data_IF_599350395450
#
_entry.id   IF_599350395450
#
_cell.length_a   1.000
_cell.length_b   1.000
_cell.length_c   1.000
_cell.angle_alpha   90.00
_cell.angle_beta   90.00
_cell.angle_gamma   90.00
#
_symmetry.space_group_name_H-M   'P 1'
#
loop_
_entity.id
_entity.type
_entity.pdbx_description
1 polymer ?
#
# COMPACT_ATOMS: atom_id res chain seq x y z
N UNK A 1 -21.81 11.40 12.50
CA UNK A 1 -20.90 11.53 13.11
C UNK A 1 -20.64 10.13 13.57
N UNK A 2 -19.69 9.18 12.68
CA UNK A 2 -19.42 8.01 12.47
C UNK A 2 -17.75 7.66 12.04
N UNK A 3 -16.78 8.75 12.14
CA UNK A 3 -15.67 8.38 11.64
C UNK A 3 -14.54 8.53 13.07
N UNK A 4 -14.71 9.04 13.79
CA UNK A 4 -14.20 8.80 15.13
C UNK A 4 -13.92 7.60 15.96
N UNK A 5 -14.93 7.20 15.93
CA UNK A 5 -15.02 5.68 16.64
C UNK A 5 -14.50 4.75 16.21
N UNK A 6 -14.35 4.43 14.86
CA UNK A 6 -13.61 3.51 14.33
C UNK A 6 -12.32 3.78 14.65
N UNK A 7 -11.04 4.85 14.52
CA UNK A 7 -10.20 4.60 14.41
C UNK A 7 -9.59 4.59 16.37
N UNK A 8 -10.18 4.79 16.93
CA UNK A 8 -10.30 5.13 18.53
C UNK A 8 -10.29 3.25 18.82
N UNK A 9 -11.06 2.67 18.42
CA UNK A 9 -11.25 1.16 18.69
C UNK A 9 -10.26 0.65 17.89
N UNK A 10 -9.60 0.81 16.48
CA UNK A 10 -8.36 -0.01 16.22
C UNK A 10 -7.23 0.27 16.90
N UNK A 11 -6.95 1.59 17.72
CA UNK A 11 -5.76 1.98 18.47
C UNK A 11 -5.94 1.19 19.98
N UNK A 12 -7.09 0.80 19.80
CA UNK A 12 -7.41 -0.24 21.37
C UNK A 12 -7.05 -1.86 20.87
N UNK A 13 -7.38 -2.04 20.16
CA UNK A 13 -7.15 -3.45 19.24
C UNK A 13 -5.60 -3.86 19.23
N UNK A 14 -4.53 -2.86 19.27
CA UNK A 14 -3.39 -3.20 18.86
C UNK A 14 -2.60 -4.00 20.08
N UNK A 15 -2.92 -4.13 20.89
CA UNK A 15 -2.67 -4.60 22.12
C UNK A 15 -3.88 -5.81 22.63
N UNK A 16 -4.67 -6.38 21.89
CA UNK A 16 -5.24 -7.15 22.48
C UNK A 16 -5.50 -8.56 21.69
N UNK A 17 -5.36 -9.50 22.54
CA UNK A 17 -4.97 -10.79 22.58
C UNK A 17 -5.95 -11.34 21.14
N UNK A 18 -6.07 -12.14 19.78
CA UNK A 18 -6.89 -12.58 18.90
C UNK A 18 -7.70 -13.48 19.87
N UNK A 19 -7.69 -14.26 20.46
CA UNK A 19 -8.12 -15.31 20.94
C UNK A 19 -9.32 -14.75 21.82
N UNK A 20 -8.95 -13.68 22.65
CA UNK A 20 -10.16 -12.89 23.65
C UNK A 20 -11.27 -12.26 22.21
N UNK A 21 -10.59 -10.99 21.61
CA UNK A 21 -11.33 -10.80 20.45
C UNK A 21 -12.16 -11.77 19.71
N UNK A 22 -11.99 -12.96 19.47
CA UNK A 22 -12.91 -14.05 18.63
C UNK A 22 -13.62 -14.54 19.62
N UNK A 23 -13.76 -14.89 21.22
CA UNK A 23 -14.20 -15.18 22.34
C UNK A 23 -15.41 -14.13 22.29
N UNK A 24 -15.05 -12.60 22.42
CA UNK A 24 -16.18 -11.66 22.45
C UNK A 24 -17.28 -11.30 20.98
N UNK A 25 -16.71 -11.70 19.86
CA UNK A 25 -17.62 -12.21 18.80
C UNK A 25 -18.50 -13.34 18.53
N UNK A 26 -18.85 -14.17 19.97
CA UNK A 26 -19.49 -15.09 20.29
C UNK A 26 -21.02 -14.35 20.44
N UNK A 27 -21.04 -14.04 21.55
CA UNK A 27 -22.06 -13.23 21.82
C UNK A 27 -22.84 -11.81 21.28
N UNK A 28 -22.24 -11.44 20.32
CA UNK A 28 -22.64 -10.19 19.31
C UNK A 28 -23.78 -10.95 18.22
N UNK A 29 -24.83 -9.74 17.85
CA UNK A 29 -25.72 -9.74 17.04
C UNK A 29 -25.36 -10.53 15.67
N UNK A 30 -25.75 -10.69 14.64
CA UNK A 30 -25.25 -11.35 13.50
C UNK A 30 -24.62 -10.19 12.36
N UNK A 31 -25.29 -9.16 12.74
CA UNK A 31 -24.86 -7.78 11.68
C UNK A 31 -23.70 -7.21 12.52
N UNK A 32 -23.32 -7.09 13.17
CA UNK A 32 -22.10 -6.79 14.22
C UNK A 32 -20.89 -7.54 14.18
N UNK A 33 -21.22 -9.09 14.16
CA UNK A 33 -19.90 -10.09 13.93
C UNK A 33 -19.66 -9.89 12.50
N UNK A 34 -20.49 -9.86 11.40
CA UNK A 34 -19.85 -9.61 10.25
C UNK A 34 -18.40 -8.62 10.14
N UNK A 35 -18.51 -7.73 10.91
CA UNK A 35 -17.60 -6.58 10.66
C UNK A 35 -16.33 -6.68 11.70
N UNK A 36 -16.77 -7.16 13.26
CA UNK A 36 -15.73 -7.35 13.51
C UNK A 36 -15.10 -8.65 13.54
N UNK A 37 -15.51 -9.88 12.36
CA UNK A 37 -14.53 -10.77 12.23
C UNK A 37 -13.96 -10.20 11.34
N UNK A 38 -14.03 -9.20 10.18
CA UNK A 38 -13.31 -8.87 9.28
C UNK A 38 -12.07 -7.91 9.80
N UNK A 39 -12.43 -7.33 10.86
CA UNK A 39 -11.56 -6.38 11.79
C UNK A 39 -10.95 -7.24 12.61
N UNK A 40 -11.36 -8.55 12.72
CA UNK A 40 -10.18 -9.43 13.60
C UNK A 40 -9.11 -9.53 12.57
N UNK A 41 -9.57 -10.60 11.49
CA UNK A 41 -9.39 -11.03 10.62
C UNK A 41 -7.90 -10.01 9.68
N UNK A 42 -8.18 -8.54 10.05
CA UNK A 42 -7.24 -7.84 9.48
C UNK A 42 -6.14 -7.55 10.64
N UNK A 43 -6.51 -7.67 11.80
CA UNK A 43 -5.80 -7.85 12.80
C UNK A 43 -4.85 -8.92 12.96
N UNK A 44 -5.40 -10.09 12.85
CA UNK A 44 -4.48 -11.06 12.34
C UNK A 44 -3.75 -11.00 11.68
N UNK A 45 -4.20 -10.54 10.07
CA UNK A 45 -3.23 -10.65 9.12
C UNK A 45 -2.04 -9.56 9.33
N UNK A 46 -2.28 -8.03 10.15
CA UNK A 46 -1.03 -7.25 10.47
C UNK A 46 -0.29 -8.06 11.41
N UNK A 47 -0.78 -8.62 12.43
CA UNK A 47 0.26 -9.55 13.56
C UNK A 47 0.66 -11.01 13.04
N UNK A 48 0.49 -11.40 11.52
CA UNK A 48 1.13 -12.33 11.06
C UNK A 48 2.71 -12.01 10.56
N UNK A 49 3.55 -13.21 10.75
CA UNK A 49 4.57 -13.02 10.35
C UNK A 49 5.10 -12.69 8.72
N UNK A 50 3.98 -13.16 8.08
CA UNK A 50 3.96 -12.86 6.80
C UNK A 50 3.76 -11.42 6.35
N UNK A 51 3.13 -10.70 6.76
CA UNK A 51 2.62 -9.47 6.94
C UNK A 51 3.90 -8.73 7.31
N UNK A 52 4.21 -8.73 8.16
CA UNK A 52 5.77 -8.00 8.85
C UNK A 52 7.05 -7.97 7.66
N UNK A 53 6.71 -8.68 6.89
CA UNK A 53 7.98 -9.63 5.93
C UNK A 53 7.46 -8.24 4.89
N UNK A 54 5.97 -7.81 4.91
CA UNK A 54 6.10 -6.66 3.59
C UNK A 54 5.88 -5.27 4.28
N UNK A 55 6.13 -5.11 5.48
CA UNK A 55 6.47 -3.70 6.28
C UNK A 55 8.06 -3.03 5.28
N UNK A 56 7.75 -1.92 4.75
CA UNK A 56 8.64 -0.98 4.46
C UNK A 56 8.68 -0.41 3.03
N UNK A 57 9.80 0.06 2.29
CA UNK A 57 9.42 0.49 0.88
C UNK A 57 9.52 -0.57 -0.15
N UNK A 58 8.73 -0.37 -1.50
CA UNK A 58 9.28 -1.31 -2.62
C UNK A 58 9.12 -0.36 -3.75
N UNK A 59 10.16 -0.51 -4.64
CA UNK A 59 10.56 0.15 -5.34
C UNK A 59 11.13 0.17 -7.03
N UNK A 60 10.23 0.72 -7.95
CA UNK A 60 11.14 0.33 -9.50
C UNK A 60 10.93 1.95 -10.19
N UNK A 61 12.13 1.96 -10.33
CA UNK A 61 12.31 3.17 -11.64
C UNK A 61 13.03 3.21 -13.13
N UNK A 62 12.51 3.59 -13.67
CA UNK A 62 13.26 2.88 -14.85
C UNK A 62 13.24 5.14 -15.96
N UNK A 63 14.54 5.15 -16.48
CA UNK A 63 15.27 6.26 -16.67
C UNK A 63 15.20 5.80 -18.08
N UNK A 64 15.23 6.68 -19.48
CA UNK A 64 15.28 7.09 -20.45
C UNK A 64 15.94 8.67 -20.78
N UNK A 65 17.20 8.58 -21.34
CA UNK A 65 17.71 9.90 -21.35
C UNK A 65 17.65 10.56 -19.98
N UNK A 66 17.96 11.82 -20.47
CA UNK A 66 17.80 12.95 -19.41
C UNK A 66 16.16 13.02 -19.15
N UNK A 67 15.09 12.93 -19.65
CA UNK A 67 13.79 13.53 -19.16
C UNK A 67 12.90 11.77 -19.34
N UNK A 68 13.05 11.01 -20.16
CA UNK A 68 12.15 9.76 -19.56
C UNK A 68 12.07 9.41 -18.25
N UNK A 69 11.00 9.78 -17.65
CA UNK A 69 11.08 8.43 -16.43
C UNK A 69 9.89 8.10 -15.94
N UNK A 70 10.09 6.78 -15.12
CA UNK A 70 8.66 5.90 -14.58
C UNK A 70 9.36 5.21 -13.74
N UNK A 71 8.82 6.08 -12.46
CA UNK A 71 8.50 4.89 -10.96
C UNK A 71 6.89 4.58 -10.30
N UNK A 72 7.53 2.91 -9.91
CA UNK A 72 6.61 2.87 -9.07
C UNK A 72 7.01 2.90 -7.13
N UNK A 73 6.38 3.29 -6.46
CA UNK A 73 6.89 3.23 -4.98
C UNK A 73 5.44 2.44 -4.46
N UNK A 74 5.99 1.73 -3.68
CA UNK A 74 4.61 1.67 -2.64
C UNK A 74 5.68 0.99 -1.29
N UNK A 75 4.88 1.99 -0.34
CA UNK A 75 5.64 2.11 1.30
C UNK A 75 4.50 1.38 2.08
N UNK A 76 5.01 0.68 3.01
CA UNK A 76 3.85 -0.25 3.92
C UNK A 76 4.38 -0.20 4.98
N UNK A 77 3.39 0.49 6.22
CA UNK A 77 3.77 0.64 7.45
C UNK A 77 2.80 -0.53 8.66
N UNK A 78 3.62 -0.55 9.63
CA UNK A 78 3.21 -1.70 10.35
C UNK A 78 1.57 -1.69 10.45
N UNK A 79 1.11 -0.84 10.59
CA UNK A 79 -0.28 -0.02 10.78
C UNK A 79 -1.12 -0.53 9.75
N UNK A 80 -0.81 -1.61 8.79
CA UNK A 80 -1.74 -2.17 7.66
C UNK A 80 -1.84 -0.62 6.94
N UNK A 81 -1.72 0.62 6.93
CA UNK A 81 -1.08 1.64 6.13
C UNK A 81 -0.30 1.61 4.87
N UNK A 82 -0.73 2.03 3.84
CA UNK A 82 0.02 1.93 2.73
C UNK A 82 0.03 3.50 1.83
N UNK A 83 1.34 3.47 1.22
CA UNK A 83 1.19 4.60 0.03
C UNK A 83 1.48 4.42 -1.03
N UNK A 84 0.92 4.08 -1.87
CA UNK A 84 1.31 4.39 -3.30
C UNK A 84 1.61 5.40 -4.25
N UNK A 85 2.51 5.62 -4.85
CA UNK A 85 3.08 6.46 -5.85
C UNK A 85 3.47 5.85 -6.98
N UNK A 86 2.80 6.65 -8.42
CA UNK A 86 3.30 6.43 -9.46
C UNK A 86 3.77 7.92 -10.01
N UNK A 87 5.32 8.05 -10.50
CA UNK A 87 5.57 9.07 -11.34
C UNK A 87 5.88 8.43 -12.87
N UNK A 88 5.58 9.32 -13.89
CA UNK A 88 5.91 8.77 -15.05
C UNK A 88 5.87 10.36 -15.89
N UNK A 89 7.01 10.58 -17.06
CA UNK A 89 7.35 11.45 -18.02
C UNK A 89 7.66 10.92 -19.04
N UNK A 90 7.11 11.37 -20.22
CA UNK A 90 6.77 10.80 -21.01
C UNK A 90 8.40 12.18 -21.95
N UNK A 91 8.11 13.13 -22.43
CA UNK A 91 8.82 14.49 -22.14
C UNK A 91 9.21 15.13 -20.58
N UNK A 92 9.98 15.94 -21.23
CA UNK A 92 10.61 16.96 -20.45
C UNK A 92 9.54 17.99 -19.41
N UNK A 93 8.34 18.07 -20.21
CA UNK A 93 7.53 19.20 -19.82
C UNK A 93 5.95 18.15 -19.17
N UNK A 94 6.42 16.90 -19.26
CA UNK A 94 5.38 16.02 -19.02
C UNK A 94 5.49 15.06 -17.65
N UNK A 95 5.44 15.86 -16.65
CA UNK A 95 5.35 14.99 -15.03
C UNK A 95 3.76 14.67 -15.12
N UNK A 96 3.42 13.22 -15.27
CA UNK A 96 2.28 13.01 -14.24
C UNK A 96 2.70 12.15 -13.18
N UNK A 97 1.75 12.77 -12.12
CA UNK A 97 2.12 11.99 -10.45
C UNK A 97 0.76 11.84 -9.88
N UNK A 98 0.92 10.39 -9.47
CA UNK A 98 -0.70 9.80 -8.98
C UNK A 98 -0.02 9.57 -7.54
N UNK A 99 -0.32 10.03 -6.45
CA UNK A 99 -0.26 10.09 -5.30
C UNK A 99 -1.47 9.15 -4.37
N UNK A 100 -1.70 8.32 -3.58
CA UNK A 100 -2.60 7.75 -3.27
C UNK A 100 -1.77 7.47 -1.46
N UNK A 101 -3.34 7.08 -0.95
CA UNK A 101 -2.94 6.72 0.83
C UNK A 101 -4.08 6.09 0.79
N UNK A 102 -3.89 4.74 1.58
CA UNK A 102 -4.55 3.28 1.38
C UNK A 102 -4.69 2.89 2.56
N UNK A 103 -5.09 1.35 2.37
CA UNK A 103 -4.52 0.11 3.31
C UNK A 103 -4.51 -0.85 2.28
N UNK A 104 -3.02 -2.00 2.80
CA UNK A 104 -2.86 -2.84 2.55
C UNK A 104 -3.27 -4.40 3.11
N UNK A 105 -3.76 -5.55 2.16
CA UNK A 105 -4.25 -6.67 2.81
C UNK A 105 -3.63 -7.68 2.03
N UNK A 106 -3.34 -9.00 2.59
CA UNK A 106 -2.51 -9.96 2.19
C UNK A 106 -3.48 -11.25 2.09
N UNK A 107 -3.63 -11.68 0.92
CA UNK A 107 -4.12 -13.12 0.69
C UNK A 107 -3.52 -14.28 -0.43
N UNK A 108 -3.05 -14.96 0.26
CA UNK A 108 -2.03 -15.92 -0.25
C UNK A 108 -0.54 -14.91 -0.85
N UNK A 109 -0.44 -15.11 -1.96
CA UNK A 109 0.26 -14.46 -2.55
C UNK A 109 0.55 -12.96 -3.00
N UNK A 110 -1.01 -12.50 -3.33
CA UNK A 110 -1.67 -11.27 -3.43
C UNK A 110 -1.58 -10.37 -2.67
N UNK A 111 -1.01 -9.02 -2.49
CA UNK A 111 -1.05 -7.76 -1.63
C UNK A 111 -2.03 -7.23 -2.63
N UNK A 112 -3.17 -6.66 -1.80
CA UNK A 112 -4.31 -5.78 -2.15
C UNK A 112 -4.06 -4.41 -1.65
N UNK A 113 -3.61 -3.27 -2.71
CA UNK A 113 -4.09 -1.81 -2.09
C UNK A 113 -5.15 -1.29 -2.42
N UNK A 114 -5.51 -0.98 -1.46
CA UNK A 114 -6.87 -0.24 -1.45
C UNK A 114 -7.33 1.16 -1.34
N UNK A 115 -7.48 2.34 -1.62
CA UNK A 115 -7.80 3.55 -1.60
C UNK A 115 -9.40 4.02 -1.49
N UNK A 116 -10.04 4.18 -0.51
CA UNK A 116 -11.26 4.56 -0.52
C UNK A 116 -11.40 5.91 -0.46
N UNK A 117 -11.76 6.94 -1.25
CA UNK A 117 -12.54 8.14 -0.86
C UNK A 117 -13.77 8.65 -1.57
N UNK A 118 -14.73 9.61 -0.78
CA UNK A 118 -15.63 10.01 -0.97
C UNK A 118 -14.78 11.07 -2.46
N UNK A 119 -15.53 11.08 -3.56
CA UNK A 119 -15.60 12.34 -4.41
C UNK A 119 -16.98 13.27 -4.71
N UNK A 120 -16.93 14.08 -4.92
CA UNK A 120 -18.02 14.94 -5.24
C UNK A 120 -17.97 14.93 -6.68
N UNK A 121 -18.53 14.84 -7.42
CA UNK A 121 -19.15 15.48 -8.94
C UNK A 121 -19.91 16.54 -9.12
N UNK A 122 -19.66 17.61 -9.55
CA UNK A 122 -20.25 18.60 -9.72
C UNK A 122 -21.34 18.44 -11.08
N UNK A 123 -22.86 18.49 -10.96
CA UNK A 123 -24.03 18.35 -11.84
C UNK A 123 -23.62 19.14 -12.32
N UNK A 124 -23.00 20.49 -12.60
CA UNK A 124 -22.88 21.93 -13.48
C UNK A 124 -23.42 22.80 -11.91
N UNK A 125 -23.90 24.06 -12.83
CA UNK A 125 -24.32 25.19 -11.97
C UNK A 125 -25.27 25.09 -11.46
N UNK A 126 -25.80 25.12 -10.29
CA UNK A 126 -27.16 24.80 -9.61
C UNK A 126 -27.56 23.21 -9.03
N UNK A 127 -26.60 22.23 -9.81
CA UNK A 127 -27.02 20.85 -9.33
C UNK A 127 -26.30 20.51 -8.02
N UNK A 128 -27.37 19.79 -7.47
CA UNK A 128 -26.64 18.88 -5.97
C UNK A 128 -25.04 17.87 -6.49
N UNK A 129 -24.64 18.14 -5.71
CA UNK A 129 -23.59 17.57 -5.49
C UNK A 129 -23.58 15.88 -5.41
N UNK A 130 -23.34 14.50 -6.07
CA UNK A 130 -23.10 13.68 -5.73
C UNK A 130 -21.97 13.05 -5.72
N UNK A 131 -22.19 12.63 -3.91
CA UNK A 131 -20.70 12.18 -3.73
C UNK A 131 -20.70 10.60 -4.08
N UNK A 132 -20.05 9.91 -4.39
CA UNK A 132 -19.61 8.78 -5.00
C UNK A 132 -18.30 7.85 -4.37
N UNK A 133 -18.37 6.71 -3.36
CA UNK A 133 -17.05 6.00 -2.87
C UNK A 133 -16.39 5.80 -4.66
N UNK A 134 -14.87 6.59 -4.23
CA UNK A 134 -14.36 6.00 -5.76
C UNK A 134 -13.64 5.39 -4.87
N UNK A 135 -12.98 3.78 -5.42
CA UNK A 135 -12.16 2.99 -4.80
C UNK A 135 -10.99 2.73 -5.93
N UNK A 136 -9.89 3.10 -5.21
CA UNK A 136 -8.69 2.72 -6.34
C UNK A 136 -8.35 1.22 -5.93
N UNK A 137 -8.05 0.28 -6.43
CA UNK A 137 -7.67 -1.22 -6.42
C UNK A 137 -6.38 -1.61 -6.76
N UNK A 138 -4.98 -1.62 -6.16
CA UNK A 138 -3.78 -2.05 -6.75
C UNK A 138 -3.49 -3.77 -6.35
N UNK A 139 -3.33 -4.29 -6.69
CA UNK A 139 -3.04 -5.57 -6.79
C UNK A 139 -1.50 -5.70 -6.82
N UNK A 140 -0.61 -6.69 -6.39
CA UNK A 140 0.73 -7.18 -6.06
C UNK A 140 0.94 -8.39 -5.74
N UNK A 141 1.46 -9.48 -6.41
CA UNK A 141 1.88 -10.98 -6.53
C UNK A 141 3.64 -10.30 -5.83
N UNK A 142 3.16 -11.16 -4.81
CA UNK A 142 4.62 -11.43 -4.03
C UNK A 142 5.31 -12.67 -4.92
N UNK A 143 6.75 -12.48 -5.16
CA UNK A 143 7.44 -13.51 -5.81
C UNK A 143 8.60 -13.82 -4.85
N UNK A 144 9.26 -15.15 -5.36
CA UNK A 144 10.24 -15.80 -4.50
C UNK A 144 11.73 -14.39 -4.08
N UNK A 145 11.99 -14.45 -2.96
CA UNK A 145 12.66 -12.85 -2.76
C UNK A 145 12.25 -11.65 -2.44
N UNK A 146 10.97 -11.97 -2.34
CA UNK A 146 10.55 -10.94 -1.28
C UNK A 146 10.08 -9.33 -1.96
N UNK A 147 10.67 -9.59 -3.71
CA UNK A 147 9.40 -8.23 -4.33
C UNK A 147 8.27 -8.78 -4.74
N UNK A 148 8.10 -7.50 -5.32
CA UNK A 148 6.58 -7.29 -5.53
C UNK A 148 5.96 -6.97 -6.85
N UNK A 149 5.63 -7.93 -7.91
CA UNK A 149 5.09 -7.92 -9.24
C UNK A 149 3.61 -7.08 -9.01
N UNK A 150 3.38 -6.07 -9.88
CA UNK A 150 2.63 -4.84 -9.65
C UNK A 150 1.32 -5.98 -11.27
N UNK A 151 0.29 -6.07 -10.85
CA UNK A 151 -0.35 -6.71 -11.57
C UNK A 151 -1.48 -5.76 -12.37
N UNK A 152 -2.00 -6.21 -13.70
CA UNK A 152 -2.86 -4.69 -14.33
C UNK A 152 -4.40 -5.97 -14.08
N UNK A 153 -5.06 -5.39 -14.68
CA UNK A 153 -6.59 -5.57 -14.40
C UNK A 153 -6.84 -7.25 -14.60
N UNK A 154 -6.26 -7.39 -15.84
CA UNK A 154 -5.76 -9.05 -16.53
C UNK A 154 -5.37 -10.04 -15.64
N UNK A 155 -4.59 -9.30 -14.69
CA UNK A 155 -3.67 -10.34 -13.60
C UNK A 155 -2.39 -10.63 -14.31
N UNK A 156 -2.09 -10.54 -15.52
CA UNK A 156 -0.55 -10.53 -15.85
C UNK A 156 -0.31 -8.99 -14.98
N UNK A 157 1.67 -9.56 -15.18
CA UNK A 157 2.39 -8.19 -14.95
C UNK A 157 2.32 -7.19 -15.66
N UNK A 158 2.18 -6.42 -15.10
CA UNK A 158 1.97 -4.49 -15.51
C UNK A 158 3.70 -4.43 -15.92
N UNK A 159 3.38 -3.57 -17.53
CA UNK A 159 4.67 -3.54 -17.89
C UNK A 159 4.91 -1.67 -17.97
N UNK A 160 6.23 -1.28 -17.50
CA UNK A 160 6.34 -0.07 -17.45
C UNK A 160 7.50 0.83 -18.57
N UNK A 161 7.45 2.00 -18.97
CA UNK A 161 8.48 2.30 -19.69
C UNK A 161 8.44 3.97 -19.91
N UNK A 162 10.24 4.18 -19.75
CA UNK A 162 10.53 5.47 -19.17
C UNK A 162 10.72 6.28 -20.17
N UNK A 163 9.99 7.42 -20.82
CA UNK A 163 9.81 8.04 -21.69
C UNK A 163 9.26 7.24 -23.50
N UNK A 164 9.55 7.29 -24.42
CA UNK A 164 8.66 7.35 -25.58
C UNK A 164 9.51 6.40 -26.63
N UNK A 165 10.26 6.10 -26.30
CA UNK A 165 11.32 4.76 -26.91
C UNK A 165 12.08 4.21 -25.89
N UNK A 166 11.80 4.39 -24.78
CA UNK A 166 11.83 3.26 -23.80
C UNK A 166 11.59 2.00 -24.30
N UNK A 167 12.86 1.15 -23.58
CA UNK A 167 12.05 -0.69 -23.55
C UNK A 167 11.25 -0.98 -22.58
N UNK A 168 9.91 -0.96 -22.61
CA UNK A 168 9.22 -1.40 -21.71
C UNK A 168 9.57 -2.65 -20.95
N UNK A 169 9.54 -2.78 -19.70
CA UNK A 169 9.91 -3.45 -18.60
C UNK A 169 8.71 -4.02 -17.58
N UNK A 170 9.32 -5.43 -17.12
CA UNK A 170 7.87 -5.77 -15.78
C UNK A 170 7.93 -5.23 -14.76
N UNK A 171 6.81 -4.19 -14.36
CA UNK A 171 6.90 -3.76 -13.05
C UNK A 171 7.18 -4.45 -11.82
N UNK A 172 8.25 -4.82 -11.77
CA UNK A 172 8.76 -5.69 -10.22
C UNK A 172 9.32 -4.61 -9.30
N UNK A 173 8.94 -4.31 -8.50
CA UNK A 173 9.04 -3.56 -7.15
C UNK A 173 10.11 -4.30 -6.48
N UNK A 174 11.55 -3.79 -6.31
CA UNK A 174 11.98 -4.42 -5.19
C UNK A 174 11.93 -3.74 -3.73
N UNK A 175 12.19 -4.42 -2.67
CA UNK A 175 12.15 -3.71 -1.59
C UNK A 175 13.92 -3.17 -1.77
N UNK A 176 13.28 -1.59 -1.13
CA UNK A 176 14.66 -0.57 -0.19
C UNK A 176 15.08 -1.19 0.77
N UNK A 177 16.63 -1.17 0.52
CA UNK A 177 17.31 -1.42 1.34
C UNK A 177 17.58 0.00 1.60
N UNK A 178 17.49 0.12 2.86
CA UNK A 178 17.61 1.51 3.12
C UNK A 178 19.89 0.63 3.70
N UNK A 179 20.61 1.75 2.42
CA UNK A 179 22.05 1.99 3.07
C UNK A 179 21.86 1.83 4.38
N UNK A 180 22.66 0.82 5.33
CA UNK A 180 23.03 1.18 6.71
C UNK A 180 24.10 1.87 6.46
N UNK A 181 23.63 3.63 7.12
CA UNK A 181 24.17 4.39 7.22
C UNK A 181 25.81 4.29 7.26
N UNK A 182 26.90 4.51 6.38
CA UNK A 182 28.50 4.24 7.04
C UNK A 182 28.57 4.66 8.33
N UNK A 183 27.98 5.45 8.94
CA UNK A 183 28.32 6.11 10.38
C UNK A 183 27.63 5.16 11.65
N UNK A 184 26.80 4.29 11.38
CA UNK A 184 26.49 3.14 12.18
C UNK A 184 27.57 1.79 12.12
N UNK A 185 27.99 1.71 11.02
CA UNK A 185 29.17 0.40 10.64
C UNK A 185 30.52 1.38 11.31
N UNK A 186 30.78 2.64 11.05
CA UNK A 186 31.90 3.31 11.49
C UNK A 186 32.30 3.74 12.70
N UNK A 187 30.92 3.93 13.65
CA UNK A 187 31.01 3.74 15.20
C UNK A 187 31.18 2.45 15.60
N UNK A 188 30.46 1.21 15.05
CA UNK A 188 31.07 -0.21 15.19
C UNK A 188 32.38 -0.33 15.01
N UNK A 189 33.25 0.42 14.17
CA UNK A 189 34.73 0.15 13.80
C UNK A 189 35.53 0.72 14.48
N UNK A 190 35.49 2.01 14.65
CA UNK A 190 36.33 3.47 15.18
C UNK A 190 35.63 3.89 16.49
N UNK A 191 34.27 3.59 16.66
CA UNK A 191 33.92 4.52 18.19
C UNK A 191 34.45 3.64 19.70
N UNK A 192 35.47 3.56 19.70
CA UNK A 192 35.74 3.30 21.45
C UNK A 192 37.23 4.33 21.67
N UNK A 193 36.96 5.49 21.80
CA UNK A 193 38.43 5.85 22.76
C UNK A 193 37.81 6.47 24.19
#
# INVERSE_FOLDING_TARGET
MGGAASAQGLAQLKGANIADLKALLKDLPADQKARMAALIDSVETQQSSEFKKLIGKFQKSLTWGDWGGHSFTLTIEESGRAVFEERSSEFRDSENWFYKVGRVSLNNDIITFTESRMQGESMGPGGNRSYHEKVVIKRFRRLAGGSLALLADSGEVEKMQAGFEGKAQEAVLVRYEEEQSLTEEMEKLYGRD
#
